data_IF_028162950963
#
_entry.id   IF_028162950963
#
_cell.length_a   1.000
_cell.length_b   1.000
_cell.length_c   1.000
_cell.angle_alpha   90.00
_cell.angle_beta   90.00
_cell.angle_gamma   90.00
#
_symmetry.space_group_name_H-M   'P 1'
#
loop_
_entity.id
_entity.type
_entity.pdbx_description
1 polymer ?
#
# COMPACT_ATOMS: atom_id res chain seq x y z
N UNK A 1 13.02 5.12 -4.88
CA UNK A 1 11.93 3.55 -4.03
C UNK A 1 12.41 3.42 -2.72
N UNK A 2 11.51 3.02 -1.80
CA UNK A 2 11.92 2.87 -0.34
C UNK A 2 13.32 2.02 -0.07
N UNK A 3 13.61 0.81 -1.16
CA UNK A 3 14.74 0.53 -1.29
C UNK A 3 16.04 1.36 -1.33
N UNK A 4 16.38 1.99 -1.66
CA UNK A 4 17.35 3.26 -1.83
C UNK A 4 17.59 4.55 -0.91
N UNK A 5 16.40 4.60 -0.29
CA UNK A 5 16.16 5.41 0.99
C UNK A 5 16.84 4.55 1.76
N UNK A 6 17.04 2.97 2.01
CA UNK A 6 17.42 2.52 3.61
C UNK A 6 18.65 1.57 2.85
N UNK A 7 19.10 1.87 1.58
CA UNK A 7 20.52 1.39 1.48
C UNK A 7 21.41 2.12 2.71
N UNK A 8 22.32 1.47 3.20
CA UNK A 8 23.47 1.93 3.68
C UNK A 8 24.96 2.73 3.18
N UNK A 9 25.10 2.67 1.52
CA UNK A 9 25.08 3.48 1.26
C UNK A 9 24.82 3.21 -0.36
N UNK A 10 23.60 4.32 -0.33
CA UNK A 10 23.23 4.70 -2.05
C UNK A 10 23.75 5.50 -3.20
N UNK A 11 24.88 5.74 -2.60
CA UNK A 11 25.82 6.14 -3.95
C UNK A 11 26.52 5.29 -4.85
N UNK A 12 26.75 3.88 -3.94
CA UNK A 12 27.36 2.89 -4.83
C UNK A 12 26.36 2.44 -5.90
N UNK A 13 25.04 2.73 -6.01
CA UNK A 13 23.97 2.46 -6.66
C UNK A 13 23.72 3.69 -7.14
N UNK A 14 23.20 4.67 -6.70
CA UNK A 14 23.17 6.16 -7.34
C UNK A 14 23.79 6.54 -9.02
N UNK A 15 25.42 6.48 -8.30
CA UNK A 15 26.33 6.77 -9.23
C UNK A 15 26.41 6.69 -11.18
N UNK A 16 27.01 4.93 -10.18
CA UNK A 16 26.47 3.53 -11.92
C UNK A 16 25.23 4.12 -12.64
N UNK A 17 24.18 4.16 -11.65
CA UNK A 17 22.60 4.19 -12.55
C UNK A 17 22.58 5.56 -13.30
N UNK A 18 22.97 6.91 -12.79
CA UNK A 18 23.04 8.14 -12.94
C UNK A 18 24.11 8.10 -14.56
N UNK A 19 24.88 7.44 -14.53
CA UNK A 19 26.51 7.37 -15.77
C UNK A 19 25.57 6.69 -16.63
N UNK A 20 24.95 5.89 -16.32
CA UNK A 20 24.30 5.04 -17.77
C UNK A 20 22.75 5.90 -17.86
N UNK A 21 22.15 6.33 -17.12
CA UNK A 21 20.96 7.49 -17.76
C UNK A 21 21.65 8.78 -18.07
N UNK A 22 22.42 9.25 -18.17
CA UNK A 22 23.06 10.80 -18.04
C UNK A 22 22.65 11.70 -17.80
N UNK A 23 22.27 11.66 -16.52
CA UNK A 23 21.48 12.38 -15.94
C UNK A 23 21.45 12.31 -14.17
N UNK A 24 21.28 13.03 -13.41
CA UNK A 24 20.71 13.16 -11.88
C UNK A 24 19.17 11.89 -11.44
N UNK A 25 19.42 11.27 -10.42
CA UNK A 25 18.74 10.81 -9.43
C UNK A 25 17.61 11.05 -8.56
N UNK A 26 16.44 12.19 -8.79
CA UNK A 26 16.55 12.02 -6.68
C UNK A 26 15.59 11.65 -6.67
N UNK A 27 16.31 11.26 -5.30
CA UNK A 27 15.59 9.74 -4.13
C UNK A 27 14.79 10.69 -3.09
N UNK A 28 13.27 10.60 -3.61
CA UNK A 28 12.17 11.21 -3.04
C UNK A 28 12.15 10.89 -1.61
N UNK A 29 11.66 11.51 -0.53
CA UNK A 29 11.06 11.38 0.50
C UNK A 29 9.94 10.75 0.84
N UNK A 30 9.47 9.70 1.53
CA UNK A 30 8.18 8.99 1.85
C UNK A 30 7.23 10.37 2.38
N UNK A 31 6.87 11.13 2.28
CA UNK A 31 6.01 12.13 2.34
C UNK A 31 5.92 12.68 1.16
N UNK A 32 6.54 12.94 0.26
CA UNK A 32 7.09 13.36 -0.96
C UNK A 32 6.49 12.64 -1.96
N UNK A 33 6.43 11.21 -2.10
CA UNK A 33 6.31 9.65 -2.34
C UNK A 33 4.65 9.83 -2.33
N UNK A 34 4.36 9.86 -0.84
CA UNK A 34 2.81 9.75 -0.95
C UNK A 34 1.88 11.21 -1.77
N UNK A 35 2.85 12.28 -1.50
CA UNK A 35 1.79 13.43 -2.51
C UNK A 35 1.78 12.84 -4.07
N UNK A 36 2.77 12.36 -4.60
CA UNK A 36 2.76 11.86 -5.99
C UNK A 36 2.02 10.70 -6.23
N UNK A 37 1.63 10.18 -5.19
CA UNK A 37 0.77 8.63 -5.12
C UNK A 37 -0.41 9.67 -5.31
N UNK A 38 -0.89 10.48 -4.25
CA UNK A 38 -2.26 10.93 -4.06
C UNK A 38 -2.57 11.78 -5.71
N UNK A 39 -1.40 12.55 -6.17
CA UNK A 39 -1.96 13.11 -7.48
C UNK A 39 -2.76 12.07 -8.88
N UNK A 40 -1.30 10.98 -8.79
CA UNK A 40 -1.72 10.04 -9.37
C UNK A 40 -3.35 9.78 -9.08
N UNK A 41 -3.67 9.49 -8.26
CA UNK A 41 -5.13 8.32 -7.67
C UNK A 41 -5.73 9.83 -8.21
N UNK A 42 -5.59 10.66 -7.94
CA UNK A 42 -6.73 12.60 -7.82
C UNK A 42 -6.89 12.31 -9.19
N UNK A 43 -5.94 12.35 -9.70
CA UNK A 43 -6.21 12.64 -11.59
C UNK A 43 -6.60 11.48 -12.44
N UNK A 44 -6.58 10.18 -11.93
CA UNK A 44 -7.59 8.88 -12.44
C UNK A 44 -8.76 8.87 -11.83
N UNK A 45 -9.31 9.49 -11.03
CA UNK A 45 -10.58 10.09 -10.56
C UNK A 45 -11.43 10.99 -10.56
N UNK A 46 -12.28 11.48 -10.95
CA UNK A 46 -13.28 12.82 -10.89
C UNK A 46 -13.20 13.02 -9.68
N UNK A 47 -12.83 14.56 -9.77
CA UNK A 47 -13.19 15.62 -8.76
C UNK A 47 -13.83 15.47 -8.04
N UNK A 48 -14.33 14.53 -6.48
CA UNK A 48 -15.23 14.30 -5.52
C UNK A 48 -15.66 15.69 -5.20
N UNK A 49 -16.57 16.19 -4.10
CA UNK A 49 -16.64 17.22 -3.30
C UNK A 49 -16.29 16.82 -2.23
N UNK A 50 -15.74 15.71 -1.59
CA UNK A 50 -15.57 14.95 -0.45
C UNK A 50 -14.07 14.17 -0.29
N UNK A 51 -13.46 14.61 0.82
CA UNK A 51 -12.29 13.86 0.84
C UNK A 51 -12.05 12.75 0.30
N UNK A 52 -10.89 12.35 0.37
CA UNK A 52 -10.36 11.32 0.14
C UNK A 52 -9.10 10.60 0.86
N UNK A 53 -9.36 8.85 1.34
CA UNK A 53 -8.06 8.45 2.03
C UNK A 53 -7.52 7.85 0.72
N UNK A 54 -6.52 7.75 0.26
CA UNK A 54 -5.72 7.25 -0.67
C UNK A 54 -4.77 6.42 0.24
N UNK A 55 -4.18 4.60 -0.19
CA UNK A 55 -3.44 3.85 0.41
C UNK A 55 -2.66 3.05 -0.85
N UNK A 56 -1.40 3.51 -0.63
CA UNK A 56 -0.32 2.63 -1.61
C UNK A 56 0.49 1.45 -0.46
N UNK A 57 0.67 0.42 -0.68
CA UNK A 57 1.06 -0.98 -0.52
C UNK A 57 2.46 -1.04 -1.01
N UNK A 58 3.20 -0.20 -0.85
CA UNK A 58 4.28 -0.80 -1.79
C UNK A 58 5.62 -1.71 -0.81
N UNK A 59 6.64 -2.33 -1.51
CA UNK A 59 7.01 -3.40 -1.08
C UNK A 59 7.96 -3.13 0.41
N UNK A 60 8.58 -1.91 0.72
CA UNK A 60 9.24 -1.73 1.70
C UNK A 60 8.13 -0.58 2.64
N UNK A 61 7.49 0.41 2.29
CA UNK A 61 6.58 1.38 3.06
C UNK A 61 5.16 1.05 2.29
N UNK A 62 4.40 1.65 3.53
CA UNK A 62 3.10 2.43 2.86
C UNK A 62 2.52 3.08 3.30
N UNK A 63 1.83 4.16 2.33
CA UNK A 63 1.87 5.43 2.00
C UNK A 63 0.56 5.78 2.42
N UNK A 64 -0.29 6.97 3.33
CA UNK A 64 -1.73 6.94 3.51
C UNK A 64 -1.58 8.52 3.54
N UNK A 65 -2.63 8.69 2.87
CA UNK A 65 -3.04 10.46 2.45
C UNK A 65 -4.32 10.82 2.76
N UNK A 66 -4.60 11.39 3.53
CA UNK A 66 -5.78 12.35 3.13
C UNK A 66 -5.80 13.46 2.29
N UNK A 67 -6.73 13.67 0.87
CA UNK A 67 -6.91 14.85 0.34
C UNK A 67 -8.09 15.48 0.24
N UNK A 68 -8.16 16.64 -0.64
CA UNK A 68 -9.59 17.50 -0.71
C UNK A 68 -9.19 17.89 -2.36
N UNK A 69 -9.48 17.37 -2.98
CA UNK A 69 -9.73 17.58 -4.56
C UNK A 69 -8.51 16.92 -5.26
N UNK A 70 -7.73 18.01 -5.47
CA UNK A 70 -5.87 17.62 -5.69
C UNK A 70 -5.24 17.97 -4.46
N UNK A 71 -5.67 18.39 -3.72
CA UNK A 71 -4.46 18.66 -2.66
C UNK A 71 -4.60 17.93 -1.50
N UNK A 72 -3.36 17.10 -1.27
CA UNK A 72 -3.14 16.07 -0.33
C UNK A 72 -3.09 16.96 1.04
N UNK A 73 -3.62 16.91 1.97
CA UNK A 73 -3.72 17.56 3.42
C UNK A 73 -3.00 16.82 4.66
N UNK A 74 -3.24 15.43 5.12
CA UNK A 74 -2.46 14.74 5.53
C UNK A 74 -1.59 13.66 4.67
N UNK A 75 -0.36 13.36 5.41
CA UNK A 75 1.01 12.72 4.31
C UNK A 75 1.63 11.44 5.71
N UNK A 76 1.41 10.38 5.67
CA UNK A 76 2.21 9.20 6.31
C UNK A 76 2.78 8.50 5.49
N UNK A 77 4.09 8.03 6.32
CA UNK A 77 4.64 6.94 4.98
C UNK A 77 5.08 5.97 6.10
N UNK A 78 4.87 4.60 6.51
CA UNK A 78 4.88 3.92 7.35
C UNK A 78 5.92 2.89 6.69
N UNK A 79 6.96 2.68 7.28
CA UNK A 79 8.43 1.47 6.95
C UNK A 79 7.59 -0.21 6.92
N UNK A 80 6.19 -0.66 6.14
CA UNK A 80 5.56 -1.45 7.03
C UNK A 80 5.07 -1.57 5.12
N UNK A 81 5.67 -1.98 4.38
CA UNK A 81 5.34 -2.40 2.75
C UNK A 81 5.29 -4.41 2.86
N UNK A 82 4.49 -5.07 1.99
CA UNK A 82 4.27 -6.14 1.87
C UNK A 82 5.61 -7.26 1.72
N UNK A 83 6.60 -6.66 1.17
CA UNK A 83 8.12 -7.61 1.24
C UNK A 83 8.79 -7.13 2.69
N UNK A 84 8.44 -5.94 3.14
CA UNK A 84 9.45 -5.41 4.89
C UNK A 84 8.20 -6.30 5.86
N UNK A 85 6.78 -6.50 5.86
CA UNK A 85 6.01 -6.94 6.79
C UNK A 85 6.67 -8.57 6.64
N UNK A 86 6.27 -9.12 5.34
CA UNK A 86 6.65 -10.85 5.39
C UNK A 86 7.47 -11.20 5.51
N UNK A 87 8.98 -10.04 5.78
CA UNK A 87 10.47 -10.41 6.06
C UNK A 87 10.27 -10.61 7.75
N UNK A 88 9.99 -9.55 8.31
CA UNK A 88 9.64 -9.43 9.77
C UNK A 88 8.97 -10.38 10.21
N UNK A 89 7.50 -10.76 9.87
CA UNK A 89 6.77 -11.58 10.39
C UNK A 89 6.10 -13.13 10.11
N UNK A 90 6.72 -13.32 8.80
CA UNK A 90 7.01 -14.51 8.20
C UNK A 90 8.29 -15.09 7.88
N UNK A 91 9.33 -14.38 7.47
CA UNK A 91 10.27 -14.53 7.37
C UNK A 91 11.06 -16.14 7.17
N UNK A 92 10.40 -17.12 8.05
CA UNK A 92 10.46 -18.86 8.24
C UNK A 92 9.78 -19.23 6.55
N UNK A 93 8.79 -18.40 6.20
CA UNK A 93 7.95 -19.07 5.92
C UNK A 93 6.43 -19.73 5.93
N UNK A 94 6.46 -19.88 7.99
CA UNK A 94 5.62 -20.32 8.30
C UNK A 94 4.61 -19.21 8.27
N UNK A 95 3.21 -19.38 8.29
CA UNK A 95 1.98 -18.82 8.60
C UNK A 95 1.24 -19.53 10.28
N UNK A 96 0.21 -18.66 10.47
CA UNK A 96 -0.74 -19.22 11.61
C UNK A 96 -1.22 -17.82 12.19
N UNK A 97 -2.35 -18.17 12.97
CA UNK A 97 -3.48 -16.96 13.38
C UNK A 97 -2.61 -16.87 14.81
N UNK A 98 -1.66 -17.30 15.29
CA UNK A 98 -0.98 -16.55 16.92
C UNK A 98 -0.24 -15.62 16.28
N UNK A 99 0.99 -15.92 14.90
CA UNK A 99 1.56 -15.02 14.50
C UNK A 99 0.76 -14.00 14.09
N UNK A 100 -0.01 -14.24 13.07
CA UNK A 100 -1.03 -13.33 12.60
C UNK A 100 -1.20 -12.20 13.59
N UNK A 101 -2.17 -12.51 14.77
CA UNK A 101 -2.42 -11.60 16.10
C UNK A 101 -1.28 -11.14 16.41
N UNK A 102 0.10 -11.62 16.80
CA UNK A 102 0.96 -10.33 17.05
C UNK A 102 1.71 -9.69 16.67
N UNK A 103 1.72 -10.05 14.81
CA UNK A 103 1.89 -8.72 14.04
C UNK A 103 0.91 -7.88 14.02
N UNK A 104 -0.10 -8.10 13.89
CA UNK A 104 -0.83 -6.87 14.08
C UNK A 104 -1.56 -6.43 14.90
N UNK A 105 -1.10 -6.71 16.24
CA UNK A 105 -0.82 -5.91 17.37
C UNK A 105 1.07 -4.85 17.45
N UNK A 106 1.86 -5.47 16.85
CA UNK A 106 2.65 -5.16 16.69
C UNK A 106 2.48 -3.90 16.00
N UNK A 107 2.19 -4.06 14.67
CA UNK A 107 1.97 -2.81 13.27
C UNK A 107 0.81 -1.93 13.97
N UNK A 108 0.02 -2.78 14.59
CA UNK A 108 -0.90 -1.50 15.03
C UNK A 108 -0.74 -0.44 15.91
N UNK A 109 0.62 -0.38 16.78
CA UNK A 109 0.94 0.85 17.34
C UNK A 109 1.84 1.67 16.42
N UNK A 110 1.96 1.59 15.33
CA UNK A 110 2.68 2.65 13.97
C UNK A 110 1.35 3.59 14.18
N UNK A 111 0.13 2.88 13.84
CA UNK A 111 -0.54 3.57 13.42
C UNK A 111 -1.73 4.58 14.60
N UNK A 112 -1.04 4.20 15.58
CA UNK A 112 -1.42 5.56 17.29
C UNK A 112 -1.07 6.54 16.63
N UNK A 113 0.41 6.76 16.29
CA UNK A 113 0.93 8.06 15.83
C UNK A 113 -0.38 9.03 15.15
N UNK A 114 -0.99 8.49 14.53
CA UNK A 114 -1.86 9.25 13.22
C UNK A 114 -3.16 8.99 12.92
N UNK A 115 -3.68 8.09 13.73
CA UNK A 115 -4.87 7.33 13.30
C UNK A 115 -5.91 8.01 14.01
N UNK A 116 -6.31 8.61 15.28
CA UNK A 116 -6.74 9.71 15.42
C UNK A 116 -7.07 10.46 14.95
N UNK A 117 -5.98 11.44 14.03
CA UNK A 117 -5.44 12.58 13.87
C UNK A 117 -6.90 12.20 12.21
N UNK A 118 -6.26 11.47 11.52
CA UNK A 118 -7.12 10.56 10.37
C UNK A 118 -8.34 10.69 10.63
N UNK A 119 -8.89 9.90 11.11
CA UNK A 119 -10.08 9.82 11.68
C UNK A 119 -11.20 11.00 12.13
N UNK A 120 -10.39 12.11 12.85
CA UNK A 120 -10.95 13.09 12.84
C UNK A 120 -11.26 14.22 11.67
N UNK A 121 -9.92 13.88 10.73
CA UNK A 121 -10.44 14.63 9.54
C UNK A 121 -11.59 14.00 8.57
N UNK A 122 -11.15 12.80 8.87
CA UNK A 122 -12.92 12.15 8.08
C UNK A 122 -12.75 11.82 6.61
N UNK A 123 -12.81 11.03 5.57
CA UNK A 123 -13.11 10.89 4.13
C UNK A 123 -14.57 10.43 4.16
N UNK A 124 -15.05 10.16 2.85
CA UNK A 124 -15.96 9.34 2.23
C UNK A 124 -15.76 8.37 1.79
N UNK A 125 -14.77 8.55 0.61
CA UNK A 125 -14.13 7.61 -0.33
C UNK A 125 -12.42 6.88 -0.05
N UNK A 126 -12.37 5.86 -0.07
CA UNK A 126 -11.18 5.04 0.13
C UNK A 126 -10.42 4.64 -1.07
N UNK A 127 -9.61 4.80 -1.32
CA UNK A 127 -9.06 4.31 -3.01
C UNK A 127 -7.13 3.92 -2.29
N UNK A 128 -7.33 2.76 -2.94
CA UNK A 128 -5.91 1.88 -2.76
C UNK A 128 -5.41 2.15 -3.98
N UNK A 129 -3.87 2.38 -3.89
CA UNK A 129 -2.72 2.25 -5.19
C UNK A 129 -1.91 0.91 -4.93
N UNK A 130 -1.39 0.43 -6.09
CA UNK A 130 -0.26 -0.67 -6.11
C UNK A 130 -0.70 -1.72 -6.58
N UNK A 131 0.28 -2.32 -6.98
CA UNK A 131 0.21 -3.71 -7.29
C UNK A 131 -0.09 -5.00 -5.78
N UNK A 132 0.69 -4.58 -4.72
CA UNK A 132 0.00 -5.52 -3.78
C UNK A 132 -1.51 -5.36 -3.59
N UNK A 133 -2.69 -3.52 -3.33
CA UNK A 133 -3.67 -3.81 -3.60
C UNK A 133 -4.52 -4.18 -4.43
N UNK A 134 -3.91 -4.32 -5.97
CA UNK A 134 -4.71 -4.89 -7.08
C UNK A 134 -4.62 -6.37 -6.96
N UNK A 135 -3.55 -6.59 -6.40
CA UNK A 135 -3.28 -8.66 -6.47
C UNK A 135 -4.48 -8.79 -5.07
N UNK A 136 -4.54 -8.05 -4.20
CA UNK A 136 -5.41 -8.51 -2.88
C UNK A 136 -6.75 -8.24 -3.30
N UNK A 137 -7.33 -7.47 -4.35
CA UNK A 137 -8.91 -7.13 -5.08
C UNK A 137 -9.16 -8.50 -5.82
N UNK A 138 -7.65 -8.72 -6.95
CA UNK A 138 -8.07 -9.82 -7.93
C UNK A 138 -8.46 -11.06 -7.35
N UNK A 139 -7.37 -11.62 -6.08
CA UNK A 139 -7.96 -12.27 -5.64
C UNK A 139 -9.62 -12.69 -4.92
N UNK A 140 -9.92 -11.68 -4.12
CA UNK A 140 -11.19 -11.29 -3.83
C UNK A 140 -11.75 -11.46 -4.59
N UNK A 141 -12.07 -11.01 -5.66
CA UNK A 141 -12.67 -11.00 -7.18
C UNK A 141 -13.12 -12.48 -7.54
N UNK A 142 -11.52 -13.09 -7.57
CA UNK A 142 -11.83 -14.43 -8.21
C UNK A 142 -12.11 -15.80 -6.74
N UNK A 143 -11.80 -15.58 -5.83
CA UNK A 143 -13.04 -16.33 -4.67
C UNK A 143 -14.41 -15.42 -4.49
N UNK A 144 -14.97 -14.93 -5.33
CA UNK A 144 -16.53 -14.24 -5.29
C UNK A 144 -16.47 -13.70 -3.85
N UNK A 145 -15.34 -12.79 -3.15
CA UNK A 145 -15.63 -12.29 -1.90
C UNK A 145 -15.97 -10.41 -2.46
N UNK A 146 -15.84 -10.18 -3.06
CA UNK A 146 -16.24 -8.73 -3.93
C UNK A 146 -16.43 -8.76 -5.13
N UNK A 147 -16.64 -7.88 -5.86
CA UNK A 147 -16.85 -7.22 -7.53
C UNK A 147 -16.31 -6.20 -7.63
N UNK A 148 -15.50 -6.01 -8.81
CA UNK A 148 -15.62 -4.33 -9.37
C UNK A 148 -14.84 -3.47 -8.72
N UNK A 149 -13.67 -4.08 -8.45
CA UNK A 149 -12.75 -3.58 -7.58
C UNK A 149 -12.76 -3.03 -6.59
N UNK A 150 -13.73 -3.77 -6.02
CA UNK A 150 -14.08 -2.71 -4.64
C UNK A 150 -13.41 -4.13 -3.29
N UNK A 151 -12.82 -3.68 -2.21
CA UNK A 151 -12.09 -4.71 -1.14
C UNK A 151 -13.31 -4.22 0.24
N UNK A 152 -13.83 -5.16 0.74
CA UNK A 152 -14.41 -4.65 1.73
C UNK A 152 -13.95 -4.98 2.83
N UNK A 153 -14.14 -4.91 4.22
CA UNK A 153 -13.73 -5.34 5.53
C UNK A 153 -14.24 -6.79 5.83
N UNK A 154 -15.33 -7.17 5.16
CA UNK A 154 -15.64 -8.16 5.53
C UNK A 154 -14.99 -9.43 4.57
N UNK A 155 -14.36 -9.26 3.00
CA UNK A 155 -13.93 -9.42 1.88
C UNK A 155 -12.62 -9.74 2.40
N UNK A 156 -11.85 -9.28 2.81
CA UNK A 156 -10.60 -8.85 2.92
C UNK A 156 -10.32 -9.72 4.60
N UNK A 157 -11.14 -9.64 5.71
CA UNK A 157 -11.39 -10.54 6.45
C UNK A 157 -11.42 -11.85 6.24
N UNK A 158 -12.23 -12.39 5.26
CA UNK A 158 -12.59 -13.71 4.58
C UNK A 158 -11.02 -13.71 3.96
N UNK A 159 -10.82 -13.29 3.43
CA UNK A 159 -9.37 -13.33 3.03
C UNK A 159 -8.12 -14.05 3.59
N UNK A 160 -7.70 -12.87 4.23
CA UNK A 160 -6.90 -13.38 5.58
C UNK A 160 -7.18 -14.78 6.43
N UNK A 161 -8.35 -15.40 6.41
CA UNK A 161 -8.99 -16.43 7.14
C UNK A 161 -8.22 -17.47 6.11
N UNK A 162 -8.66 -17.47 4.73
CA UNK A 162 -8.02 -18.15 3.89
C UNK A 162 -6.43 -18.36 3.41
N UNK A 163 -5.79 -16.90 3.75
CA UNK A 163 -4.37 -17.00 3.54
C UNK A 163 -3.94 -17.71 4.73
N UNK A 164 -4.41 -18.58 5.91
CA UNK A 164 -3.62 -18.29 7.64
C UNK A 164 -4.72 -19.98 7.09
N UNK A 165 -5.36 -20.64 6.94
CA UNK A 165 -5.72 -22.02 6.14
C UNK A 165 -4.23 -22.94 5.56
N UNK A 166 -3.75 -22.14 4.73
CA UNK A 166 -1.92 -22.47 4.93
C UNK A 166 -1.23 -22.58 5.82
N UNK A 167 -0.33 -22.93 5.96
CA UNK A 167 0.61 -23.48 7.10
C UNK A 167 1.95 -22.45 6.76
N UNK A 168 2.40 -22.64 5.32
CA UNK A 168 3.79 -21.81 4.64
C UNK A 168 2.81 -21.49 3.27
N UNK A 169 3.46 -19.87 2.95
CA UNK A 169 3.44 -19.39 1.80
C UNK A 169 3.94 -19.97 1.08
N UNK A 170 5.05 -20.96 1.15
CA UNK A 170 5.27 -21.32 -0.46
C UNK A 170 3.43 -22.59 -0.85
N UNK A 171 3.31 -22.71 0.29
CA UNK A 171 2.19 -23.88 0.05
C UNK A 171 0.89 -22.94 -1.01
N UNK A 172 0.45 -21.68 -0.45
CA UNK A 172 -0.37 -20.83 -0.83
C UNK A 172 -0.84 -20.51 -1.79
N UNK A 173 -1.66 -21.19 -2.27
CA UNK A 173 -2.54 -21.25 -3.82
C UNK A 173 -3.97 -20.55 -3.62
N UNK A 174 -4.10 -19.38 -4.29
CA UNK A 174 -5.11 -18.67 -3.88
C UNK A 174 -5.64 -18.60 -5.52
N UNK A 175 -7.12 -18.84 -5.91
CA UNK A 175 -7.87 -18.21 -7.22
C UNK A 175 -7.02 -17.06 -7.42
N UNK A 176 -6.60 -16.17 -8.23
CA UNK A 176 -6.75 -15.12 -8.93
C UNK A 176 -4.88 -14.55 -8.21
N UNK A 177 -4.48 -14.96 -7.16
CA UNK A 177 -3.20 -15.10 -6.75
C UNK A 177 -1.40 -15.81 -8.21
N UNK A 178 -1.27 -14.33 -8.38
CA UNK A 178 -0.11 -14.77 -9.38
C UNK A 178 1.53 -14.97 -8.42
N UNK A 179 1.86 -16.61 -9.60
CA UNK A 179 3.06 -16.47 -8.84
C UNK A 179 4.40 -15.75 -8.10
N UNK A 180 4.44 -14.26 -9.20
CA UNK A 180 5.37 -13.01 -8.76
C UNK A 180 4.71 -12.48 -7.28
N UNK A 181 3.47 -13.06 -6.88
CA UNK A 181 2.67 -12.00 -5.56
C UNK A 181 2.75 -13.25 -4.33
N UNK A 182 3.04 -14.38 -4.94
CA UNK A 182 2.84 -15.81 -3.62
C UNK A 182 3.40 -15.41 -2.54
N UNK A 183 5.24 -14.71 -2.73
CA UNK A 183 5.48 -14.69 -1.70
C UNK A 183 5.61 -13.48 -0.87
N UNK A 184 5.15 -12.65 -0.99
CA UNK A 184 4.68 -11.09 -0.20
C UNK A 184 3.13 -11.21 0.25
N UNK A 185 2.23 -11.71 -0.44
CA UNK A 185 0.74 -11.54 -0.27
C UNK A 185 0.22 -11.86 1.03
N UNK A 186 0.94 -12.46 1.98
CA UNK A 186 0.38 -12.85 3.52
C UNK A 186 0.93 -11.49 3.97
N UNK A 187 2.24 -10.53 4.16
CA UNK A 187 2.18 -9.00 4.37
C UNK A 187 1.47 -8.22 4.13
N UNK A 188 1.38 -8.63 2.67
CA UNK A 188 0.02 -7.11 1.96
C UNK A 188 -1.10 -7.15 2.66
N UNK A 189 -1.57 -8.57 2.41
CA UNK A 189 -2.93 -8.22 3.30
C UNK A 189 -2.95 -7.76 4.70
N UNK A 190 -2.17 -8.84 5.50
CA UNK A 190 -2.04 -8.51 6.93
C UNK A 190 -1.48 -6.79 7.07
N UNK A 191 -0.94 -6.08 6.23
CA UNK A 191 -0.71 -4.22 6.71
C UNK A 191 -2.39 -3.70 5.99
N UNK A 192 -2.93 -4.21 5.26
CA UNK A 192 -4.42 -4.08 4.68
C UNK A 192 -5.24 -4.03 5.84
N UNK A 193 -5.25 -5.59 5.88
CA UNK A 193 -6.48 -5.58 7.35
C UNK A 193 -5.82 -4.63 9.03
N UNK A 194 -4.54 -4.46 9.13
CA UNK A 194 -4.56 -3.33 10.14
C UNK A 194 -4.47 -2.00 10.09
N UNK A 195 -4.59 -1.53 9.02
CA UNK A 195 -5.20 -0.35 8.25
C UNK A 195 -6.65 -0.32 8.63
N UNK A 196 -7.34 -1.06 7.56
CA UNK A 196 -9.14 -1.30 8.08
C UNK A 196 -9.50 -1.25 9.53
N UNK A 197 -8.56 -1.81 9.95
CA UNK A 197 -9.21 -1.96 11.66
C UNK A 197 -8.79 -0.51 12.18
N UNK A 198 -7.41 -0.17 12.42
CA UNK A 198 -6.96 1.12 12.55
C UNK A 198 -7.80 2.26 12.32
N UNK A 199 -7.73 2.57 11.20
CA UNK A 199 -8.62 3.48 10.78
C UNK A 199 -10.18 3.69 10.81
N UNK A 200 -10.79 2.50 10.74
CA UNK A 200 -12.07 1.95 10.57
C UNK A 200 -12.81 2.37 9.22
N UNK A 201 -11.91 1.42 8.45
CA UNK A 201 -12.65 1.85 6.83
C UNK A 201 -13.16 0.26 6.74
N UNK A 202 -14.22 0.65 5.97
CA UNK A 202 -15.37 -0.35 5.26
C UNK A 202 -15.49 -1.05 3.98
N UNK A 203 -14.43 0.06 3.34
CA UNK A 203 -14.54 -0.24 1.91
C UNK A 203 -13.40 0.43 1.36
N UNK A 204 -12.80 -0.46 0.08
CA UNK A 204 -11.79 0.53 -0.57
C UNK A 204 -11.85 0.03 -2.23
N UNK A 205 -12.14 1.16 -2.78
CA UNK A 205 -11.93 1.30 -4.39
C UNK A 205 -10.29 1.15 -5.08
N UNK A 206 -9.99 -0.11 -5.93
CA UNK A 206 -9.03 -0.66 -6.26
C UNK A 206 -8.80 0.62 -7.28
N UNK A 207 -7.56 1.38 -7.12
CA UNK A 207 -7.23 2.68 -8.44
C UNK A 207 -5.95 2.04 -9.08
N UNK A 208 -6.40 1.69 -10.61
CA UNK A 208 -5.55 1.53 -11.36
C UNK A 208 -4.38 2.86 -12.09
N UNK A 209 -4.74 3.93 -11.05
CA UNK A 209 -3.96 4.80 -11.79
C UNK A 209 -2.10 4.90 -10.90
N UNK A 210 -1.06 4.66 -11.01
CA UNK A 210 0.06 4.33 -10.42
C UNK A 210 0.48 5.82 -10.08
N UNK A 211 1.25 5.93 -9.09
CA UNK A 211 2.35 6.96 -8.74
C UNK A 211 2.70 7.85 -10.10
N UNK A 212 3.55 6.91 -11.62
CA UNK A 212 4.40 7.52 -12.30
C UNK A 212 3.34 8.64 -12.81
N UNK A 213 1.52 8.24 -13.15
CA UNK A 213 0.84 9.76 -13.56
C UNK A 213 1.08 10.72 -12.71
N UNK A 214 1.05 10.58 -11.16
CA UNK A 214 1.06 11.39 -10.52
C UNK A 214 2.46 12.81 -10.83
N UNK A 215 3.36 11.88 -10.50
CA UNK A 215 5.21 12.62 -11.43
C UNK A 215 4.90 13.03 -12.34
N UNK A 216 4.30 12.20 -13.92
CA UNK A 216 3.89 13.47 -14.94
C UNK A 216 2.95 14.87 -14.77
N UNK A 217 2.22 14.48 -13.83
CA UNK A 217 1.18 15.74 -13.93
C UNK A 217 1.75 16.65 -13.39
N UNK A 218 2.43 16.45 -11.96
CA UNK A 218 3.59 17.27 -11.09
C UNK A 218 4.88 18.14 -12.13
N UNK A 219 5.34 17.40 -12.93
CA UNK A 219 6.24 17.86 -13.79
C UNK A 219 5.70 18.98 -14.95
N UNK A 220 4.71 18.34 -15.35
CA UNK A 220 3.60 19.49 -15.86
C UNK A 220 3.26 20.79 -15.66
N UNK A 221 2.58 20.23 -14.15
CA UNK A 221 2.19 21.69 -13.41
C UNK A 221 3.64 22.65 -13.06
N UNK A 222 4.83 21.75 -12.89
CA UNK A 222 5.81 22.95 -12.17
C UNK A 222 6.72 23.85 -13.72
N UNK A 223 6.16 23.41 -14.82
CA UNK A 223 6.98 24.09 -16.14
C UNK A 223 5.81 24.44 -17.03
N UNK A 224 4.69 25.07 -15.92
CA UNK A 224 3.97 26.54 -16.50
C UNK A 224 4.47 27.68 -15.39
#
# INVERSE_FOLDING_TARGET
TNTVRQMRNPQSFLLPAETALGHGIEVVAGREEARLVYLGVAHGHPPGKSRRLVIDIGGGSTEFIIGDGMAPIERESLQMGCVATTKRFFGNGKLGRKRWKDAQIEMAAEFQQFAALYRQRGWKETFGSSGTIKAIGDICEALKLSKGGVITDTALSSLADRVLAFDTIDTLKLPGLSAERQPVIAGGVLVLATAFEALDIRKLHVSEAPMREGVLHDMVGRGG
#
